data_IF_794920118618
#
_entry.id   IF_794920118618
#
_cell.length_a   1.000
_cell.length_b   1.000
_cell.length_c   1.000
_cell.angle_alpha   90.00
_cell.angle_beta   90.00
_cell.angle_gamma   90.00
#
_symmetry.space_group_name_H-M   'P 1'
#
loop_
_entity.id
_entity.type
_entity.pdbx_description
1 polymer ?
#
# COMPACT_ATOMS: atom_id res chain seq x y z
N UNK A 1 -8.38 8.48 2.60
CA UNK A 1 -8.32 7.33 3.03
C UNK A 1 -9.79 5.89 3.02
N UNK A 2 -9.18 4.91 3.10
CA UNK A 2 -10.02 4.07 2.55
C UNK A 2 -10.09 3.09 3.71
N UNK A 3 -11.49 1.95 3.87
CA UNK A 3 -11.44 1.08 4.46
C UNK A 3 -12.21 0.13 3.62
N UNK A 4 -11.51 -1.45 4.01
CA UNK A 4 -11.66 -2.51 2.91
C UNK A 4 -12.22 -3.74 3.98
N UNK A 5 -13.39 -4.67 3.32
CA UNK A 5 -13.49 -5.96 3.85
C UNK A 5 -12.37 -6.78 2.42
N UNK A 6 -11.63 -7.43 3.60
CA UNK A 6 -10.70 -8.47 2.92
C UNK A 6 -11.82 -9.50 2.39
N UNK A 7 -12.25 -10.00 3.72
CA UNK A 7 -13.21 -11.27 3.82
C UNK A 7 -13.77 -11.05 4.85
N UNK A 8 -14.66 -12.21 4.76
CA UNK A 8 -15.88 -12.74 5.42
C UNK A 8 -15.80 -14.26 5.44
N UNK A 9 -15.66 -14.83 6.92
CA UNK A 9 -15.68 -16.19 7.02
C UNK A 9 -16.46 -17.21 8.21
N UNK A 10 -17.05 -18.09 8.13
CA UNK A 10 -17.88 -18.45 9.03
C UNK A 10 -18.98 -19.63 8.50
N UNK A 11 -18.99 -20.50 9.31
CA UNK A 11 -19.99 -21.82 9.06
C UNK A 11 -19.67 -22.50 7.74
N UNK A 12 -20.54 -23.01 6.59
CA UNK A 12 -20.12 -23.92 5.62
C UNK A 12 -20.04 -22.88 4.67
N UNK A 13 -18.63 -23.33 3.91
CA UNK A 13 -18.11 -22.32 2.88
C UNK A 13 -17.87 -22.85 1.56
N UNK A 14 -18.26 -24.45 1.32
CA UNK A 14 -18.07 -25.11 0.43
C UNK A 14 -19.49 -24.96 -0.60
N UNK A 15 -19.34 -25.51 -1.62
CA UNK A 15 -19.85 -26.03 -2.75
C UNK A 15 -21.24 -26.92 -2.45
N UNK A 16 -22.96 -26.43 -2.92
CA UNK A 16 -24.04 -27.20 -2.42
C UNK A 16 -24.57 -26.50 -0.79
N UNK A 17 -25.45 -27.46 -0.18
CA UNK A 17 -26.64 -26.66 1.03
C UNK A 17 -26.10 -27.26 2.11
N UNK A 18 -26.08 -26.35 3.43
CA UNK A 18 -25.96 -27.06 4.91
C UNK A 18 -26.86 -25.95 5.64
N UNK A 19 -28.02 -26.71 6.26
CA UNK A 19 -28.90 -26.26 6.75
C UNK A 19 -28.39 -25.93 8.57
N UNK A 20 -26.89 -24.92 8.55
CA UNK A 20 -26.23 -25.27 10.07
C UNK A 20 -26.63 -23.47 10.63
N UNK A 21 -26.50 -23.36 11.75
CA UNK A 21 -26.05 -22.30 12.17
C UNK A 21 -24.95 -21.88 12.85
N UNK A 22 -23.75 -21.32 12.27
CA UNK A 22 -22.46 -21.31 13.05
C UNK A 22 -22.54 -20.85 14.10
N UNK A 23 -21.43 -20.54 14.57
CA UNK A 23 -21.25 -20.84 16.13
C UNK A 23 -20.25 -19.60 16.24
N UNK A 24 -19.39 -19.25 14.67
CA UNK A 24 -18.49 -18.12 14.93
C UNK A 24 -18.37 -17.77 13.38
N UNK A 25 -18.05 -16.53 13.17
CA UNK A 25 -18.00 -15.60 12.14
C UNK A 25 -16.76 -14.71 12.42
N UNK A 26 -16.07 -14.34 11.11
CA UNK A 26 -14.36 -13.74 11.15
C UNK A 26 -14.80 -12.53 10.02
N UNK A 27 -14.07 -11.45 10.10
CA UNK A 27 -14.32 -10.39 9.41
C UNK A 27 -12.85 -10.06 9.32
N UNK A 28 -12.18 -9.79 8.07
CA UNK A 28 -10.74 -9.13 8.07
C UNK A 28 -10.75 -7.76 7.23
N UNK A 29 -10.58 -6.55 7.81
CA UNK A 29 -10.40 -5.67 7.61
C UNK A 29 -8.83 -4.71 7.30
N UNK A 30 -9.42 -4.19 6.39
CA UNK A 30 -7.89 -3.07 6.39
C UNK A 30 -8.35 -1.74 6.04
N UNK A 31 -7.68 -0.39 6.21
CA UNK A 31 -7.35 0.71 6.29
C UNK A 31 -6.04 1.13 5.57
N UNK A 32 -6.25 2.05 4.51
CA UNK A 32 -5.61 2.73 3.69
C UNK A 32 -5.54 4.36 4.33
N UNK A 33 -4.28 4.46 4.80
CA UNK A 33 -3.93 6.05 6.14
C UNK A 33 -3.52 6.86 4.67
N UNK A 34 -4.26 8.08 5.07
CA UNK A 34 -3.50 9.05 4.59
C UNK A 34 -2.44 10.64 5.29
N UNK A 35 -1.85 11.48 5.17
CA UNK A 35 -1.10 11.49 5.81
C UNK A 35 -1.48 12.47 6.91
N UNK A 36 -0.64 12.51 8.50
CA UNK A 36 -1.14 13.65 9.46
C UNK A 36 -2.33 11.93 10.09
N UNK A 37 -2.20 11.01 10.17
CA UNK A 37 -2.73 9.52 10.89
C UNK A 37 -2.31 8.92 11.73
N UNK A 38 -2.53 8.88 12.73
CA UNK A 38 -1.35 7.88 13.29
C UNK A 38 -2.11 6.60 13.30
N UNK A 39 -1.77 5.54 13.03
CA UNK A 39 -1.88 4.03 12.55
C UNK A 39 -2.58 3.52 14.11
N UNK A 40 -1.85 4.06 14.82
CA UNK A 40 -2.20 3.01 16.37
C UNK A 40 -3.53 3.68 17.02
N UNK A 41 -3.39 4.96 17.21
CA UNK A 41 -5.07 5.89 17.12
C UNK A 41 -6.28 5.18 15.96
N UNK A 42 -5.84 4.69 14.83
CA UNK A 42 -7.02 4.24 13.96
C UNK A 42 -7.07 3.03 14.19
N UNK A 43 -6.40 1.75 14.71
CA UNK A 43 -6.61 0.70 14.74
C UNK A 43 -7.75 0.90 16.38
N UNK A 44 -6.96 1.90 17.20
CA UNK A 44 -8.21 1.80 18.45
C UNK A 44 -9.51 2.11 18.26
N UNK A 45 -9.53 3.55 17.54
CA UNK A 45 -10.84 3.96 16.89
C UNK A 45 -11.86 2.87 16.10
N UNK A 46 -11.20 2.16 15.14
CA UNK A 46 -12.12 1.37 14.61
C UNK A 46 -12.38 -0.20 15.76
N UNK A 47 -11.56 -0.80 16.17
CA UNK A 47 -11.69 -1.30 17.00
C UNK A 47 -12.72 -1.01 18.42
N UNK A 48 -12.91 0.32 19.01
CA UNK A 48 -14.28 0.80 20.29
C UNK A 48 -15.25 0.59 19.00
N UNK A 49 -15.12 1.43 17.56
CA UNK A 49 -16.68 1.55 16.85
C UNK A 49 -16.96 -0.26 16.74
N UNK A 50 -16.18 -0.93 16.51
CA UNK A 50 -17.13 -2.13 15.62
C UNK A 50 -17.50 -3.05 18.08
N UNK A 51 -16.78 -2.58 18.77
CA UNK A 51 -17.29 -3.17 19.95
C UNK A 51 -18.21 -2.36 20.41
N UNK A 52 -18.54 -0.95 19.87
CA UNK A 52 -20.18 -0.31 20.26
C UNK A 52 -21.12 -1.10 19.36
N UNK A 53 -20.60 -1.16 17.92
CA UNK A 53 -21.71 -2.10 17.57
C UNK A 53 -22.57 -3.72 18.11
N UNK A 54 -21.37 -4.45 18.77
CA UNK A 54 -21.70 -5.66 18.80
C UNK A 54 -22.89 -5.88 19.92
N UNK A 55 -24.26 -6.86 19.43
CA UNK A 55 -25.35 -6.71 20.19
C UNK A 55 -24.81 -7.66 21.32
N UNK A 56 -25.66 -7.46 22.19
CA UNK A 56 -25.79 -7.82 23.61
C UNK A 56 -25.65 -9.81 23.54
N UNK A 57 -26.09 -10.21 22.23
CA UNK A 57 -25.99 -11.79 22.44
C UNK A 57 -25.00 -12.36 21.79
N UNK A 58 -24.03 -11.27 21.57
CA UNK A 58 -22.92 -11.74 20.59
C UNK A 58 -21.66 -11.26 21.44
N UNK A 59 -20.72 -12.25 21.04
CA UNK A 59 -19.15 -11.62 21.63
C UNK A 59 -18.00 -11.00 20.35
N UNK A 60 -17.65 -10.38 20.40
CA UNK A 60 -16.23 -9.53 19.37
C UNK A 60 -14.97 -9.97 19.99
N UNK A 61 -14.31 -10.79 19.39
CA UNK A 61 -12.73 -10.20 19.65
C UNK A 61 -12.14 -9.60 18.46
N UNK A 62 -11.01 -8.71 19.04
CA UNK A 62 -10.65 -8.00 17.47
C UNK A 62 -8.79 -8.22 18.07
N UNK A 63 -8.32 -8.81 16.74
CA UNK A 63 -7.04 -9.09 16.85
C UNK A 63 -6.41 -7.86 15.53
N UNK A 64 -5.82 -6.60 16.26
CA UNK A 64 -4.72 -5.95 15.46
C UNK A 64 -3.85 -6.38 14.67
N UNK A 65 -4.01 -6.00 13.58
CA UNK A 65 -3.24 -6.36 12.55
C UNK A 65 -1.56 -5.21 11.92
N UNK A 66 -1.30 -5.24 10.95
CA UNK A 66 -0.06 -4.39 10.91
C UNK A 66 -0.09 -2.95 11.00
N UNK A 67 0.88 -2.04 11.51
CA UNK A 67 0.70 -0.99 11.40
C UNK A 67 1.46 -0.18 10.21
N UNK A 68 1.23 0.65 9.21
CA UNK A 68 1.93 1.41 8.43
C UNK A 68 1.67 2.66 8.01
N UNK A 69 2.50 3.57 8.93
CA UNK A 69 2.21 5.34 8.42
C UNK A 69 2.14 6.27 6.92
N UNK A 70 1.71 6.91 6.78
CA UNK A 70 1.91 7.27 5.17
C UNK A 70 3.05 8.37 5.11
N UNK A 71 3.36 7.96 3.73
CA UNK A 71 4.71 8.16 3.76
C UNK A 71 4.56 9.52 2.48
N UNK A 72 5.64 10.72 2.61
CA UNK A 72 5.34 11.65 1.90
C UNK A 72 7.00 12.17 1.90
N UNK A 73 7.03 12.37 0.48
CA UNK A 73 8.13 13.36 0.07
C UNK A 73 8.24 14.39 -0.50
N UNK A 74 9.41 15.43 -1.01
CA UNK A 74 9.19 16.31 -1.74
C UNK A 74 9.52 16.27 -2.77
N UNK A 75 8.73 15.99 -4.14
CA UNK A 75 9.26 15.57 -5.27
C UNK A 75 9.70 16.71 -6.07
N UNK A 76 10.21 18.34 -5.45
CA UNK A 76 11.07 19.37 -6.03
C UNK A 76 11.85 19.37 -4.64
N UNK A 77 12.36 18.46 -4.12
CA UNK A 77 13.71 18.64 -3.39
C UNK A 77 14.82 18.31 -4.53
N UNK A 78 16.28 18.65 -4.22
CA UNK A 78 16.99 17.86 -5.53
C UNK A 78 17.17 16.66 -5.45
N UNK A 79 17.18 15.50 -5.04
CA UNK A 79 16.87 14.48 -5.13
C UNK A 79 15.74 14.26 -6.35
N UNK A 80 14.94 14.37 -5.92
CA UNK A 80 13.13 14.04 -6.65
C UNK A 80 13.38 15.01 -7.97
N UNK A 81 14.02 15.88 -8.58
CA UNK A 81 14.04 17.05 -9.65
C UNK A 81 15.45 15.72 -10.22
N UNK A 82 16.41 15.01 -9.78
CA UNK A 82 17.21 14.32 -10.31
C UNK A 82 16.49 12.91 -10.95
N UNK A 83 15.75 12.54 -9.68
CA UNK A 83 14.73 11.38 -10.22
C UNK A 83 13.94 11.96 -11.98
N UNK A 84 13.46 13.08 -11.48
CA UNK A 84 12.28 13.41 -12.79
C UNK A 84 13.51 14.05 -14.01
N UNK A 85 14.86 14.39 -13.83
CA UNK A 85 15.38 14.00 -14.74
C UNK A 85 16.06 12.79 -15.92
N UNK A 86 16.23 12.26 -14.47
CA UNK A 86 16.53 10.35 -15.05
C UNK A 86 15.11 9.70 -15.87
N UNK A 87 13.96 10.10 -15.78
CA UNK A 87 12.65 9.67 -15.95
C UNK A 87 12.31 10.24 -17.43
N UNK A 88 12.53 11.61 -17.28
CA UNK A 88 12.95 12.30 -18.78
C UNK A 88 13.49 11.96 -19.87
N UNK A 89 14.40 11.33 -19.34
CA UNK A 89 15.82 10.98 -20.21
C UNK A 89 15.89 9.60 -20.35
N UNK A 90 14.90 8.63 -19.93
CA UNK A 90 14.48 7.12 -20.01
C UNK A 90 13.79 7.07 -20.34
N UNK A 91 12.11 7.60 -21.01
CA UNK A 91 11.07 7.14 -21.51
C UNK A 91 11.07 8.57 -22.26
N UNK A 92 11.39 9.61 -22.70
CA UNK A 92 11.43 10.83 -23.39
C UNK A 92 10.23 11.61 -23.25
N UNK A 93 10.09 11.42 -22.04
CA UNK A 93 8.53 12.65 -21.85
C UNK A 93 8.47 13.02 -20.43
N UNK A 94 7.20 13.79 -19.80
CA UNK A 94 7.55 14.69 -18.80
C UNK A 94 6.98 13.77 -17.54
N UNK A 95 7.31 13.19 -16.50
CA UNK A 95 7.40 12.08 -15.26
C UNK A 95 6.44 12.70 -14.99
N UNK A 96 5.16 12.05 -14.39
CA UNK A 96 3.90 12.53 -13.95
C UNK A 96 3.92 12.30 -12.31
N UNK A 97 3.58 13.16 -11.17
CA UNK A 97 4.04 13.39 -10.07
C UNK A 97 2.70 12.79 -9.69
N UNK A 98 3.16 11.30 -8.74
CA UNK A 98 1.46 10.82 -8.42
C UNK A 98 2.21 10.69 -6.72
N UNK A 99 0.80 10.07 -6.65
CA UNK A 99 0.76 9.27 -5.37
C UNK A 99 -0.04 7.99 -5.55
N UNK A 100 0.52 6.77 -4.79
CA UNK A 100 0.12 5.78 -4.44
C UNK A 100 -1.31 5.07 -3.28
N UNK A 101 -1.81 4.22 -3.77
CA UNK A 101 -2.99 3.93 -2.37
C UNK A 101 -1.85 2.26 -1.93
N UNK A 102 -1.29 1.94 -2.45
CA UNK A 102 0.00 0.82 -2.09
C UNK A 102 1.07 1.28 -0.71
N UNK A 103 1.11 0.72 -0.02
CA UNK A 103 2.28 0.49 0.97
C UNK A 103 3.20 -0.06 1.53
N UNK A 104 4.49 0.71 1.88
CA UNK A 104 5.82 -0.13 1.99
C UNK A 104 6.29 0.43 2.85
N UNK A 105 5.56 -0.14 4.06
CA UNK A 105 5.80 0.69 5.37
C UNK A 105 7.59 0.93 5.98
N UNK A 106 8.32 0.15 5.46
CA UNK A 106 9.89 0.75 5.77
C UNK A 106 10.23 2.00 5.40
N UNK A 107 9.91 2.70 4.11
CA UNK A 107 10.34 3.54 3.97
C UNK A 107 9.77 4.87 4.77
N UNK A 108 9.19 5.01 5.44
CA UNK A 108 8.65 5.67 6.60
C UNK A 108 9.76 5.69 7.61
N UNK A 109 10.11 4.58 8.04
CA UNK A 109 11.03 3.86 9.24
C UNK A 109 12.70 4.55 8.79
N UNK A 110 12.79 4.39 7.29
CA UNK A 110 13.90 4.84 6.52
C UNK A 110 14.45 6.48 6.90
N UNK A 111 13.14 7.10 6.43
CA UNK A 111 13.11 8.63 6.97
C UNK A 111 13.31 9.01 8.74
N UNK A 112 12.66 8.57 9.39
CA UNK A 112 12.46 8.73 10.46
C UNK A 112 13.39 8.40 11.69
N UNK A 113 14.54 7.16 11.11
CA UNK A 113 15.84 6.74 11.79
C UNK A 113 16.68 7.29 10.78
N UNK A 114 16.62 7.36 10.00
CA UNK A 114 18.34 7.86 8.99
C UNK A 114 17.91 9.13 8.32
N UNK A 115 17.14 9.69 8.12
CA UNK A 115 16.41 11.38 7.89
C UNK A 115 16.53 11.57 6.62
N UNK A 116 16.38 10.50 5.48
CA UNK A 116 16.73 10.57 4.44
C UNK A 116 15.54 10.14 3.64
N UNK A 117 15.12 10.71 2.32
CA UNK A 117 13.93 10.72 1.78
C UNK A 117 14.54 9.02 0.71
N UNK A 118 13.08 8.40 0.56
CA UNK A 118 13.29 7.59 -0.18
C UNK A 118 12.40 7.81 -1.63
N UNK A 119 13.19 7.59 -3.41
CA UNK A 119 12.36 7.74 -4.01
C UNK A 119 12.09 6.66 -4.23
N UNK A 120 10.73 6.92 -4.83
CA UNK A 120 9.80 5.92 -5.11
C UNK A 120 9.47 5.66 -6.79
N UNK A 121 10.21 5.42 -8.01
CA UNK A 121 10.23 5.66 -9.48
C UNK A 121 9.15 4.27 -9.89
N UNK A 122 8.21 3.97 -10.17
CA UNK A 122 7.14 3.66 -10.92
C UNK A 122 7.26 3.25 -12.60
N UNK A 123 7.43 1.69 -12.70
CA UNK A 123 7.67 1.12 -13.51
C UNK A 123 6.78 0.15 -14.01
N UNK A 124 5.96 -0.35 -12.80
CA UNK A 124 4.68 -1.32 -13.24
C UNK A 124 3.51 -0.30 -13.81
N UNK A 125 2.54 -0.92 -14.81
CA UNK A 125 1.28 -0.16 -15.63
C UNK A 125 0.06 -1.00 -14.74
N UNK A 126 -1.15 -0.39 -14.74
CA UNK A 126 -2.17 -0.35 -13.86
C UNK A 126 -2.57 -2.12 -14.38
N UNK A 127 -2.21 -2.50 -15.32
CA UNK A 127 -2.58 -3.92 -15.97
C UNK A 127 -1.69 -4.58 -15.50
N UNK A 128 -0.68 -4.69 -14.50
CA UNK A 128 0.22 -5.77 -14.57
C UNK A 128 -0.51 -6.18 -13.02
N UNK A 129 -1.48 -6.59 -12.98
CA UNK A 129 -2.27 -6.99 -11.72
C UNK A 129 -1.43 -7.52 -10.54
N UNK A 130 -0.80 -6.74 -9.98
CA UNK A 130 -0.12 -7.04 -8.83
C UNK A 130 -1.01 -7.60 -7.60
N UNK A 131 -0.46 -8.87 -7.05
CA UNK A 131 -1.42 -9.55 -6.24
C UNK A 131 -3.00 -9.96 -7.06
N UNK A 132 -2.58 -9.99 -7.92
CA UNK A 132 -3.89 -11.14 -8.83
C UNK A 132 -3.27 -12.40 -9.73
N UNK A 133 -4.13 -13.01 -10.09
CA UNK A 133 -4.07 -14.18 -11.41
C UNK A 133 -3.80 -13.70 -12.49
N UNK A 134 -2.39 -14.20 -12.86
CA UNK A 134 -2.02 -13.43 -14.58
C UNK A 134 -0.86 -12.12 -14.08
N UNK A 135 -0.50 -11.70 -12.63
CA UNK A 135 0.32 -10.84 -12.54
C UNK A 135 1.38 -10.83 -13.65
N UNK A 136 1.88 -9.62 -13.85
CA UNK A 136 2.53 -9.79 -15.56
C UNK A 136 3.08 -8.21 -15.02
N UNK A 137 4.54 -8.63 -15.81
CA UNK A 137 5.52 -6.96 -16.14
C UNK A 137 6.48 -7.31 -18.36
N UNK A 138 6.01 -6.17 -18.79
CA UNK A 138 6.67 -5.57 -19.80
C UNK A 138 7.86 -5.92 -19.74
N UNK A 139 8.55 -6.55 -20.99
CA UNK A 139 9.95 -6.88 -20.85
C UNK A 139 10.78 -5.42 -21.10
N UNK A 140 9.74 -4.30 -22.15
CA UNK A 140 9.81 -3.36 -22.35
C UNK A 140 10.27 -2.35 -21.18
N UNK A 141 8.79 -2.36 -19.87
CA UNK A 141 8.95 -2.13 -18.82
C UNK A 141 10.76 -2.40 -18.13
N UNK A 142 10.82 -3.70 -18.07
CA UNK A 142 11.97 -4.19 -17.25
C UNK A 142 13.31 -3.88 -18.24
N UNK A 143 13.61 -3.31 -19.18
CA UNK A 143 14.32 -3.17 -20.07
C UNK A 143 14.91 -1.95 -19.28
N UNK A 144 13.80 -0.97 -19.55
CA UNK A 144 13.50 0.60 -19.24
C UNK A 144 13.70 1.28 -17.92
N UNK A 145 13.74 -0.05 -17.02
CA UNK A 145 14.13 0.01 -15.45
C UNK A 145 15.45 -0.23 -15.23
N UNK A 146 16.44 -1.26 -16.33
CA UNK A 146 17.51 -0.73 -16.46
C UNK A 146 18.32 0.24 -16.89
N UNK A 147 17.87 0.97 -17.85
CA UNK A 147 18.22 2.21 -18.59
C UNK A 147 18.15 3.24 -17.46
N UNK A 148 17.13 3.33 -16.63
CA UNK A 148 16.22 4.16 -15.58
C UNK A 148 17.34 4.38 -14.42
N UNK A 149 17.71 2.90 -14.12
CA UNK A 149 18.29 2.48 -12.72
C UNK A 149 19.81 3.32 -12.87
N UNK A 150 20.59 3.04 -14.65
CA UNK A 150 21.84 4.01 -14.90
C UNK A 150 21.33 5.38 -14.70
N UNK A 151 20.30 6.06 -15.31
CA UNK A 151 20.08 7.54 -15.45
C UNK A 151 20.41 7.90 -14.01
N UNK A 152 19.35 7.21 -13.36
CA UNK A 152 19.62 7.78 -11.98
C UNK A 152 20.78 7.95 -11.43
N UNK A 153 21.28 7.09 -11.35
CA UNK A 153 22.46 6.82 -10.62
C UNK A 153 23.61 8.15 -11.35
N UNK A 154 23.42 8.51 -12.04
CA UNK A 154 23.95 9.81 -13.00
C UNK A 154 23.60 10.67 -12.60
N UNK A 155 22.44 11.09 -12.11
CA UNK A 155 21.61 12.33 -12.33
C UNK A 155 21.97 12.53 -10.77
N UNK A 156 22.16 11.75 -9.87
CA UNK A 156 22.04 11.90 -8.50
C UNK A 156 23.47 11.95 -8.02
N UNK A 157 25.11 11.63 -8.76
CA UNK A 157 26.22 12.33 -8.63
C UNK A 157 26.43 13.28 -9.60
N UNK A 158 25.68 14.59 -9.78
CA UNK A 158 25.97 15.45 -9.96
C UNK A 158 25.78 16.62 -9.11
#
# INVERSE_FOLDING_TARGET
PTAEVNGIGGGYQGEGSKTVIPRQAMAKLSFRLVPNQDPNEILELAADYLRKQCPPSCFIEIEPGHVGPAYVMDPHSPHGQAAQAALRRTFNDEPRLIREGGSIPIIQSIKDVLGIDSLLLGLALPDCQIHAPNENFTVENFEAGIRLNRALLEELGK
#
